data_IF_969519599843
#
_entry.id   IF_969519599843
#
_cell.length_a   1.000
_cell.length_b   1.000
_cell.length_c   1.000
_cell.angle_alpha   90.00
_cell.angle_beta   90.00
_cell.angle_gamma   90.00
#
_symmetry.space_group_name_H-M   'P 1'
#
loop_
_entity.id
_entity.type
_entity.pdbx_description
1 polymer ?
#
# COMPACT_ATOMS: atom_id res chain seq x y z
N UNK A 1 5.45 -16.58 -24.16
CA UNK A 1 5.99 -16.37 -23.13
C UNK A 1 4.70 -16.22 -21.95
N UNK A 2 4.82 -17.16 -20.72
CA UNK A 2 3.57 -16.93 -19.92
C UNK A 2 4.84 -15.60 -19.13
N UNK A 3 4.51 -14.46 -18.49
CA UNK A 3 4.26 -13.43 -17.54
C UNK A 3 4.90 -14.69 -16.60
N UNK A 4 6.11 -13.69 -15.77
CA UNK A 4 6.44 -14.33 -14.18
C UNK A 4 5.38 -13.72 -13.01
N UNK A 5 5.08 -14.63 -12.53
CA UNK A 5 4.11 -13.89 -11.09
C UNK A 5 5.25 -13.20 -10.52
N UNK A 6 5.04 -12.06 -9.66
CA UNK A 6 5.94 -10.98 -8.78
C UNK A 6 5.04 -10.77 -7.47
N UNK A 7 5.95 -10.61 -6.64
CA UNK A 7 4.90 -9.72 -5.58
C UNK A 7 5.50 -8.03 -5.66
N UNK A 8 4.33 -7.39 -5.07
CA UNK A 8 4.65 -6.40 -5.26
C UNK A 8 3.87 -5.74 -3.52
N UNK A 9 5.67 -5.44 -3.06
CA UNK A 9 4.94 -5.10 -1.34
C UNK A 9 4.54 -3.66 -1.61
N UNK A 10 3.70 -3.37 -0.29
CA UNK A 10 3.92 -1.77 -0.51
C UNK A 10 3.12 -1.74 1.06
N UNK A 11 3.11 -0.36 1.69
CA UNK A 11 3.03 0.16 3.04
C UNK A 11 2.64 1.56 2.64
N UNK A 12 1.39 2.20 3.62
CA UNK A 12 1.07 3.24 3.67
C UNK A 12 1.02 4.06 4.89
N UNK A 13 2.05 5.01 4.52
CA UNK A 13 1.87 6.22 5.66
C UNK A 13 0.21 7.05 5.77
N UNK A 14 -0.49 6.88 6.44
CA UNK A 14 -1.91 8.11 6.26
C UNK A 14 -1.62 8.91 8.11
N UNK A 15 -3.20 9.65 7.17
CA UNK A 15 -3.31 10.97 8.33
C UNK A 15 -4.22 10.59 9.76
N UNK A 16 -4.45 9.54 9.57
CA UNK A 16 -5.44 8.99 10.35
C UNK A 16 -5.65 7.43 10.17
N UNK A 17 -6.20 6.80 10.62
CA UNK A 17 -6.99 5.50 10.50
C UNK A 17 -8.62 4.92 9.90
N UNK A 18 -9.30 6.11 9.94
CA UNK A 18 -10.63 5.91 8.60
C UNK A 18 -10.18 5.74 7.34
N UNK A 19 -10.05 4.45 6.84
CA UNK A 19 -9.89 4.56 5.17
C UNK A 19 -10.78 5.52 4.25
N UNK A 20 -11.94 5.26 4.90
CA UNK A 20 -13.13 6.10 4.34
C UNK A 20 -12.96 7.80 4.20
N UNK A 21 -12.34 8.63 5.91
CA UNK A 21 -12.52 9.90 5.77
C UNK A 21 -10.78 10.50 5.55
N UNK A 22 -9.71 9.46 6.04
CA UNK A 22 -8.66 10.07 6.39
C UNK A 22 -7.53 10.18 5.08
N UNK A 23 -6.70 10.78 5.02
CA UNK A 23 -5.77 10.53 3.66
C UNK A 23 -4.43 9.86 3.70
N UNK A 24 -4.70 9.14 2.33
CA UNK A 24 -2.86 9.20 2.62
C UNK A 24 -1.97 9.91 2.23
N UNK A 25 -0.84 9.95 3.41
CA UNK A 25 0.27 10.77 3.28
C UNK A 25 1.33 10.59 2.21
N UNK A 26 1.66 9.29 2.26
CA UNK A 26 2.77 8.42 1.90
C UNK A 26 2.61 7.18 1.11
N UNK A 27 2.71 6.39 0.46
CA UNK A 27 3.14 5.42 -0.40
C UNK A 27 4.39 4.60 -0.89
N UNK A 28 5.05 3.81 0.11
CA UNK A 28 6.22 3.21 -0.58
C UNK A 28 5.90 1.93 -1.04
N UNK A 29 6.19 1.29 -2.02
CA UNK A 29 6.59 -0.39 -2.44
C UNK A 29 7.70 -0.32 -3.42
N UNK A 30 8.20 -1.46 -3.29
CA UNK A 30 9.43 -2.62 -3.97
C UNK A 30 8.63 -4.18 -4.91
N UNK A 31 8.96 -4.42 -5.98
CA UNK A 31 8.82 -5.47 -6.44
C UNK A 31 9.63 -6.36 -6.10
N UNK A 32 9.44 -7.89 -5.83
CA UNK A 32 10.30 -9.07 -6.04
C UNK A 32 9.80 -9.51 -7.15
N UNK A 33 11.01 -10.59 -7.32
CA UNK A 33 10.55 -12.06 -8.03
C UNK A 33 9.95 -12.96 -7.33
N UNK A 34 9.62 -14.52 -7.70
CA UNK A 34 9.17 -15.48 -6.57
C UNK A 34 10.41 -16.15 -5.61
N UNK A 35 11.45 -15.62 -5.67
CA UNK A 35 12.68 -15.63 -4.32
C UNK A 35 13.14 -14.46 -3.71
N UNK A 36 11.97 -13.36 -3.79
CA UNK A 36 12.45 -12.42 -3.11
C UNK A 36 13.16 -11.85 -3.47
N UNK A 37 13.82 -11.92 -4.34
CA UNK A 37 14.60 -10.74 -5.14
C UNK A 37 14.14 -9.66 -5.16
N UNK A 38 14.74 -8.59 -4.99
CA UNK A 38 14.22 -6.90 -5.58
C UNK A 38 14.42 -6.97 -7.06
N UNK A 39 13.52 -5.96 -7.55
CA UNK A 39 13.24 -6.25 -8.72
C UNK A 39 12.91 -4.77 -9.30
N UNK A 40 14.04 -3.91 -9.78
CA UNK A 40 14.10 -2.26 -9.91
C UNK A 40 14.25 -1.34 -9.01
N UNK A 41 13.80 -0.21 -9.07
CA UNK A 41 13.70 0.45 -7.95
C UNK A 41 12.69 0.59 -6.70
N UNK A 42 13.00 0.47 -5.38
CA UNK A 42 11.79 1.03 -4.47
C UNK A 42 11.03 2.46 -5.05
N UNK A 43 9.79 2.47 -5.07
CA UNK A 43 8.96 3.84 -5.03
C UNK A 43 8.12 4.17 -3.79
N UNK A 44 8.58 5.75 -4.00
CA UNK A 44 8.38 6.04 -3.08
C UNK A 44 7.57 7.90 -3.27
N UNK A 45 6.35 7.70 -2.79
CA UNK A 45 5.23 9.11 -3.41
C UNK A 45 4.71 9.48 -2.18
N UNK A 46 4.69 10.80 -2.35
CA UNK A 46 3.64 11.93 -0.73
C UNK A 46 2.11 11.99 -2.09
N UNK A 47 1.76 12.42 -0.64
CA UNK A 47 0.31 12.94 -1.41
C UNK A 47 -0.27 14.39 -0.56
N UNK A 48 -0.34 15.18 -1.80
CA UNK A 48 -0.59 16.70 -0.96
C UNK A 48 -2.07 16.60 -1.21
N UNK A 49 -2.62 16.72 0.80
CA UNK A 49 -3.70 17.06 1.36
C UNK A 49 -4.05 17.93 0.40
N UNK A 50 -5.61 18.06 0.02
CA UNK A 50 -6.22 19.08 -0.09
C UNK A 50 -6.66 20.08 1.10
N UNK A 51 -7.40 21.07 0.32
CA UNK A 51 -7.46 22.25 1.65
C UNK A 51 -8.94 21.67 2.13
N UNK A 52 -9.57 21.57 2.57
CA UNK A 52 -10.82 20.44 3.02
C UNK A 52 -10.51 19.50 4.06
N UNK A 53 -9.19 19.64 4.27
CA UNK A 53 -8.86 17.57 5.49
C UNK A 53 -8.05 18.65 6.28
N UNK A 54 -8.35 18.26 7.86
CA UNK A 54 -6.83 18.33 8.42
C UNK A 54 -6.46 17.18 9.20
N UNK A 55 -5.66 16.70 9.23
CA UNK A 55 -5.30 15.48 9.62
C UNK A 55 -4.99 15.09 11.17
N UNK A 56 -5.34 13.80 11.56
CA UNK A 56 -5.20 13.27 12.52
C UNK A 56 -3.55 14.13 13.45
N UNK A 57 -3.47 14.89 13.91
CA UNK A 57 -2.31 14.62 14.99
C UNK A 57 -1.24 14.18 15.53
N UNK A 58 -2.52 13.16 15.80
CA UNK A 58 -1.51 11.83 16.65
C UNK A 58 -0.87 11.06 15.17
N UNK A 59 -1.25 10.61 14.56
CA UNK A 59 -0.64 10.41 13.15
C UNK A 59 0.56 10.88 12.64
N UNK A 60 0.61 12.22 12.79
CA UNK A 60 1.55 12.97 11.98
C UNK A 60 2.90 13.07 12.83
N UNK A 61 2.18 12.54 14.25
CA UNK A 61 3.48 12.39 15.64
C UNK A 61 4.27 10.97 15.22
N UNK A 62 3.09 9.70 15.20
CA UNK A 62 3.76 8.64 14.75
C UNK A 62 4.66 8.10 13.39
N UNK A 63 3.63 8.84 12.23
CA UNK A 63 4.30 8.61 11.13
C UNK A 63 5.74 9.42 10.70
N UNK A 64 5.25 10.66 11.94
CA UNK A 64 6.60 11.71 11.27
C UNK A 64 6.65 12.66 10.20
N UNK A 65 5.15 12.05 9.21
CA UNK A 65 5.13 13.23 8.53
C UNK A 65 4.40 14.57 8.73
N UNK A 66 4.78 15.51 7.79
CA UNK A 66 3.96 16.64 8.43
C UNK A 66 2.92 17.02 6.83
N UNK A 67 1.89 17.51 7.31
CA UNK A 67 1.40 18.54 5.54
C UNK A 67 2.10 19.30 4.85
N UNK A 68 2.80 20.16 5.85
CA UNK A 68 3.83 20.69 4.96
C UNK A 68 4.36 19.95 4.43
N UNK A 69 5.24 18.85 4.58
CA UNK A 69 6.35 18.24 3.86
C UNK A 69 5.40 17.54 2.80
N UNK A 70 4.12 16.87 2.92
CA UNK A 70 3.18 16.73 1.44
C UNK A 70 3.50 17.69 0.83
N UNK A 71 2.65 18.86 1.24
CA UNK A 71 2.62 20.10 0.28
C UNK A 71 4.23 20.26 -0.10
N UNK A 72 4.85 20.56 0.13
CA UNK A 72 6.31 20.53 -0.93
C UNK A 72 6.25 19.41 -1.49
N UNK A 73 6.40 17.96 -1.31
CA UNK A 73 6.60 17.05 -2.10
C UNK A 73 6.15 16.07 -2.46
N UNK A 74 4.57 15.96 -2.01
CA UNK A 74 3.76 15.38 -2.76
C UNK A 74 2.70 16.09 -3.98
N UNK A 75 2.02 14.46 -4.73
CA UNK A 75 1.68 14.72 -5.73
C UNK A 75 -0.25 15.35 -5.36
N UNK A 76 -0.76 15.44 -6.29
CA UNK A 76 -2.22 16.13 -5.92
C UNK A 76 -2.90 13.96 -5.84
N UNK A 77 -3.82 14.08 -4.98
CA UNK A 77 -4.41 12.71 -5.34
C UNK A 77 -4.76 12.14 -6.45
N UNK A 78 -5.35 12.73 -7.44
CA UNK A 78 -5.91 12.05 -8.32
C UNK A 78 -4.15 11.44 -9.25
N UNK A 79 -3.40 12.26 -9.53
CA UNK A 79 -2.07 11.92 -9.87
C UNK A 79 -1.30 10.56 -9.23
N UNK A 80 -1.23 10.89 -7.93
CA UNK A 80 -0.77 9.62 -6.99
C UNK A 80 -1.51 8.77 -6.92
N UNK A 81 -3.01 8.73 -7.00
CA UNK A 81 -3.41 7.09 -7.12
C UNK A 81 -3.58 6.39 -8.77
N UNK A 82 -3.41 7.54 -9.78
CA UNK A 82 -2.87 6.96 -10.51
C UNK A 82 -1.89 6.16 -10.93
N UNK A 83 -0.90 6.81 -10.29
CA UNK A 83 0.86 5.98 -10.02
C UNK A 83 0.47 4.85 -9.04
N UNK A 84 -0.11 4.83 -8.50
CA UNK A 84 0.07 3.66 -7.78
C UNK A 84 -1.13 2.52 -8.39
N UNK A 85 -2.12 3.05 -9.22
CA UNK A 85 -2.84 2.05 -9.97
C UNK A 85 -2.04 1.13 -11.14
N UNK A 86 -1.26 2.26 -11.35
CA UNK A 86 0.27 1.77 -12.57
C UNK A 86 0.65 0.70 -11.84
N UNK A 87 1.51 0.65 -10.87
CA UNK A 87 2.01 -0.19 -10.11
C UNK A 87 1.29 -1.31 -9.84
N UNK A 88 0.59 -1.22 -8.56
CA UNK A 88 -0.61 -2.25 -8.34
C UNK A 88 -1.62 -3.06 -10.00
N UNK A 89 -1.49 -2.46 -10.96
CA UNK A 89 -2.18 -3.48 -12.04
C UNK A 89 -0.92 -3.88 -12.93
N UNK A 90 -0.09 -3.89 -12.83
CA UNK A 90 1.08 -4.48 -13.28
C UNK A 90 0.69 -5.93 -13.40
N UNK A 91 0.55 -7.24 -14.79
CA UNK A 91 -0.32 -8.58 -14.47
C UNK A 91 0.90 -9.15 -14.26
N UNK A 92 -0.05 -10.44 -13.38
CA UNK A 92 0.26 -11.54 -12.46
C UNK A 92 1.52 -10.96 -11.20
N UNK A 93 1.11 -9.77 -10.70
CA UNK A 93 1.17 -9.12 -9.41
C UNK A 93 0.24 -9.96 -8.24
N UNK A 94 1.38 -10.30 -7.11
CA UNK A 94 0.64 -10.63 -6.25
C UNK A 94 1.07 -9.34 -5.04
N UNK A 95 0.00 -8.41 -5.04
CA UNK A 95 0.07 -7.45 -4.17
C UNK A 95 0.41 -7.46 -2.59
N UNK A 96 1.05 -7.59 -1.74
CA UNK A 96 1.61 -7.78 -0.29
C UNK A 96 1.68 -6.40 0.31
N UNK A 97 1.20 -6.66 1.76
CA UNK A 97 2.09 -6.01 2.79
C UNK A 97 2.12 -6.85 4.45
N UNK A 98 1.46 -5.80 5.60
CA UNK A 98 1.75 -6.47 6.40
C UNK A 98 0.08 -5.79 7.38
N UNK A 99 -1.09 -6.53 7.73
CA UNK A 99 -1.85 -5.98 7.80
C UNK A 99 -2.59 -5.03 6.88
N UNK A 100 -2.33 -4.99 5.18
CA UNK A 100 -2.68 -4.15 4.62
C UNK A 100 -4.08 -4.97 3.76
N UNK A 101 -4.51 -6.57 3.79
CA UNK A 101 -6.01 -6.53 3.88
C UNK A 101 -6.86 -5.53 4.36
N UNK A 102 -6.46 -5.16 5.70
CA UNK A 102 -8.18 -4.71 6.94
C UNK A 102 -7.24 -3.21 6.88
N UNK A 103 -6.32 -2.81 6.40
CA UNK A 103 -6.15 -1.32 6.52
C UNK A 103 -5.75 -0.92 5.21
N UNK A 104 -4.40 -0.90 4.50
CA UNK A 104 -3.94 -0.03 3.62
C UNK A 104 -5.04 -0.12 2.42
N UNK A 105 -5.53 -1.87 2.14
CA UNK A 105 -6.15 -2.22 0.90
C UNK A 105 -7.37 -1.24 0.57
N UNK A 106 -7.73 -0.76 1.82
CA UNK A 106 -9.29 0.18 1.88
C UNK A 106 -8.87 1.55 1.92
N UNK A 107 -8.05 1.98 2.29
CA UNK A 107 -7.29 3.05 1.91
C UNK A 107 -7.15 3.37 0.34
N UNK A 108 -6.59 2.34 -0.18
CA UNK A 108 -6.49 2.26 -1.45
C UNK A 108 -7.52 2.08 -2.72
N UNK A 109 -8.27 1.04 -1.90
CA UNK A 109 -10.34 1.10 -2.50
C UNK A 109 -10.79 2.60 -2.31
N UNK A 110 -10.68 3.30 -1.41
CA UNK A 110 -11.48 4.25 -1.23
C UNK A 110 -11.08 5.41 -2.02
N UNK A 111 -9.21 5.50 -2.36
CA UNK A 111 -8.48 6.22 -3.08
C UNK A 111 -8.87 6.11 -4.35
N UNK A 112 -9.14 4.77 -4.85
CA UNK A 112 -9.65 4.59 -6.61
C UNK A 112 -10.60 5.21 -6.60
N UNK A 113 -11.76 4.96 -5.58
CA UNK A 113 -12.98 5.45 -5.53
C UNK A 113 -13.33 6.86 -5.70
N UNK A 114 -12.75 7.64 -4.69
CA UNK A 114 -12.45 9.24 -4.73
C UNK A 114 -11.75 9.64 -6.39
N UNK A 115 -10.84 9.06 -6.91
CA UNK A 115 -10.37 9.17 -8.18
C UNK A 115 -10.66 8.69 -9.46
N UNK A 116 -12.25 7.61 -9.54
CA UNK A 116 -12.86 7.76 -10.49
C UNK A 116 -11.89 6.38 -11.35
N UNK A 117 -11.28 5.36 -10.43
CA UNK A 117 -10.67 4.19 -10.85
C UNK A 117 -11.20 2.90 -9.94
N UNK A 118 -11.35 1.99 -11.02
CA UNK A 118 -11.99 0.65 -10.45
C UNK A 118 -11.41 0.64 -8.94
N UNK A 119 -11.87 0.21 -7.98
CA UNK A 119 -11.44 -0.54 -6.68
C UNK A 119 -11.15 -1.40 -6.58
N UNK A 120 -11.57 -2.32 -7.12
CA UNK A 120 -11.25 -4.00 -7.44
C UNK A 120 -10.28 -4.46 -8.26
N UNK A 121 -10.41 -4.02 -9.80
CA UNK A 121 -10.13 -4.71 -10.85
C UNK A 121 -8.73 -5.06 -10.41
N UNK A 122 -7.81 -4.31 -9.63
CA UNK A 122 -6.11 -4.34 -9.69
C UNK A 122 -5.84 -5.74 -9.12
N UNK A 123 -6.88 -6.30 -8.16
CA UNK A 123 -7.00 -7.51 -7.62
C UNK A 123 -7.17 -8.71 -8.05
N UNK A 124 -7.51 -8.65 -9.22
CA UNK A 124 -8.31 -10.20 -9.83
C UNK A 124 -7.78 -10.12 -11.31
N UNK A 125 -7.79 -9.33 -11.89
CA UNK A 125 -7.56 -9.07 -13.33
C UNK A 125 -6.33 -9.41 -13.70
N UNK A 126 -5.97 -9.75 -14.98
CA UNK A 126 -4.84 -10.08 -15.73
C UNK A 126 -4.07 -10.59 -14.87
N UNK A 127 -4.06 -11.88 -13.89
CA UNK A 127 -3.63 -12.82 -13.30
C UNK A 127 -3.17 -12.23 -12.00
N UNK A 128 -3.65 -10.94 -11.39
CA UNK A 128 -3.63 -10.71 -10.01
C UNK A 128 -4.20 -10.95 -8.82
N UNK A 129 -3.61 -10.70 -7.84
CA UNK A 129 -4.05 -11.57 -6.60
C UNK A 129 -3.54 -10.50 -5.26
N UNK A 130 -4.17 -11.03 -4.00
CA UNK A 130 -3.35 -10.34 -3.07
C UNK A 130 -3.08 -11.31 -1.71
N UNK A 131 -2.11 -10.86 -0.67
CA UNK A 131 -1.85 -11.03 0.25
C UNK A 131 -1.60 -10.32 1.52
N UNK A 132 -1.46 -10.79 2.71
CA UNK A 132 -1.06 -10.29 3.79
C UNK A 132 -0.16 -11.35 4.48
N UNK A 133 0.82 -10.75 5.09
CA UNK A 133 1.71 -11.91 6.16
C UNK A 133 1.17 -11.29 7.89
N UNK A 134 0.84 -10.66 8.11
CA UNK A 134 0.44 -10.71 9.22
C UNK A 134 -0.27 -11.78 9.79
N UNK A 135 -1.20 -12.35 8.90
CA UNK A 135 -1.84 -13.94 9.15
C UNK A 135 -1.39 -14.50 8.94
N UNK A 136 -0.62 -14.97 8.23
CA UNK A 136 0.87 -15.77 8.15
C UNK A 136 1.85 -15.84 8.95
N UNK A 137 2.32 -14.90 10.19
CA UNK A 137 3.25 -14.80 11.18
C UNK A 137 2.46 -15.07 12.12
N UNK A 138 1.16 -15.06 12.38
CA UNK A 138 0.11 -15.73 13.30
C UNK A 138 -0.05 -16.95 13.45
N UNK A 139 -0.17 -17.66 12.28
CA UNK A 139 -0.46 -18.61 11.71
C UNK A 139 1.24 -20.07 11.94
N UNK A 140 2.35 -19.22 11.17
CA UNK A 140 3.93 -19.60 11.89
C UNK A 140 4.05 -19.60 13.41
N UNK A 141 3.53 -18.66 14.23
CA UNK A 141 3.52 -18.82 15.42
C UNK A 141 2.89 -19.70 15.92
N UNK A 142 1.56 -20.30 15.53
CA UNK A 142 0.35 -21.01 16.16
C UNK A 142 0.94 -22.53 15.70
N UNK A 143 0.96 -22.59 14.94
CA UNK A 143 1.09 -23.80 14.39
C UNK A 143 2.61 -24.87 14.10
N UNK A 144 3.71 -23.88 13.58
CA UNK A 144 5.19 -24.19 13.16
C UNK A 144 6.15 -23.24 13.85
N UNK A 145 6.00 -22.64 15.20
CA UNK A 145 6.97 -21.56 15.74
C UNK A 145 7.91 -22.38 15.59
N UNK A 146 8.67 -23.11 15.15
CA UNK A 146 9.89 -23.81 15.12
C UNK A 146 11.32 -22.44 14.59
N UNK A 147 12.69 -22.46 14.76
CA UNK A 147 13.31 -21.41 14.08
C UNK A 147 12.92 -19.76 13.76
N UNK A 148 11.87 -19.40 14.38
CA UNK A 148 11.45 -17.87 14.89
C UNK A 148 11.90 -17.94 16.69
N UNK A 149 12.37 -15.92 16.18
CA UNK A 149 12.27 -15.89 17.93
C UNK A 149 11.06 -15.02 18.12
N UNK A 150 9.92 -15.56 18.73
CA UNK A 150 8.99 -14.50 18.95
C UNK A 150 8.86 -13.62 20.70
N UNK A 151 8.25 -12.32 20.18
CA UNK A 151 9.00 -11.03 21.42
C UNK A 151 7.64 -11.33 22.45
#
# INVERSE_FOLDING_TARGET
MKSKETFFWYDLETFGLDSRHDRIAQFAGIRTDANLQEMGEPTLLYCRLSDDYLPDPLSCLITHITPIETAAKGLNESEFMGRINTLLSEPNTCTVGYNSLRFDDEFVRNGFFRNFIDPYKREYERGNSRWDILDLMRAAHDLRPEGIEWP
#
